data_IF_520131356081
#
_entry.id   IF_520131356081
#
_cell.length_a   1.000
_cell.length_b   1.000
_cell.length_c   1.000
_cell.angle_alpha   90.00
_cell.angle_beta   90.00
_cell.angle_gamma   90.00
#
_symmetry.space_group_name_H-M   'P 1'
#
loop_
_entity.id
_entity.type
_entity.pdbx_description
1 polymer ?
#
# COMPACT_ATOMS: atom_id res chain seq x y z
N UNK A 1 -27.03 -0.10 -10.93
CA UNK A 1 -26.37 1.47 -10.32
C UNK A 1 -25.38 0.74 -9.59
N UNK A 2 -24.66 -0.69 -9.14
CA UNK A 2 -23.99 -1.04 -8.78
C UNK A 2 -22.50 -1.14 -8.99
N UNK A 3 -22.48 -1.01 -10.09
CA UNK A 3 -20.88 -1.96 -10.95
C UNK A 3 -20.24 -0.10 -10.89
N UNK A 4 -20.87 0.70 -11.63
CA UNK A 4 -20.37 1.88 -11.98
C UNK A 4 -19.37 2.78 -10.97
N UNK A 5 -20.13 2.71 -9.65
CA UNK A 5 -19.55 2.89 -8.46
C UNK A 5 -17.95 2.31 -8.15
N UNK A 6 -18.05 1.25 -8.38
CA UNK A 6 -17.27 0.28 -7.31
C UNK A 6 -15.92 0.51 -9.05
N UNK A 7 -15.94 0.44 -10.31
CA UNK A 7 -15.19 1.13 -11.22
C UNK A 7 -14.84 2.40 -10.74
N UNK A 8 -15.40 3.52 -10.36
CA UNK A 8 -14.84 4.51 -9.88
C UNK A 8 -13.49 4.73 -8.50
N UNK A 9 -14.46 3.63 -7.66
CA UNK A 9 -13.80 3.25 -6.30
C UNK A 9 -12.49 2.74 -7.09
N UNK A 10 -12.15 1.91 -7.87
CA UNK A 10 -10.67 1.30 -8.29
C UNK A 10 -10.33 2.08 -9.00
N UNK A 11 -11.05 3.05 -9.58
CA UNK A 11 -9.64 4.24 -10.52
C UNK A 11 -9.44 5.16 -9.39
N UNK A 12 -10.21 5.83 -8.49
CA UNK A 12 -9.46 6.29 -7.48
C UNK A 12 -8.34 5.97 -6.79
N UNK A 13 -8.63 4.37 -6.41
CA UNK A 13 -7.31 3.61 -5.77
C UNK A 13 -6.12 3.91 -6.78
N UNK A 14 -6.21 3.56 -7.57
CA UNK A 14 -4.99 3.36 -8.67
C UNK A 14 -4.65 4.35 -8.78
N UNK A 15 -5.12 5.85 -8.71
CA UNK A 15 -4.53 7.06 -8.64
C UNK A 15 -3.94 7.58 -7.80
N UNK A 16 -4.37 7.11 -6.55
CA UNK A 16 -3.47 7.59 -5.15
C UNK A 16 -2.16 6.73 -5.13
N UNK A 17 -2.37 5.38 -5.54
CA UNK A 17 -1.34 4.36 -5.49
C UNK A 17 -0.36 5.09 -6.47
N UNK A 18 -0.58 5.68 -7.80
CA UNK A 18 0.23 6.48 -8.22
C UNK A 18 0.82 7.70 -7.90
N UNK A 19 -0.07 8.58 -7.38
CA UNK A 19 0.13 9.74 -6.61
C UNK A 19 1.69 9.32 -5.84
N UNK A 20 1.29 8.26 -4.82
CA UNK A 20 2.54 8.12 -3.82
C UNK A 20 3.90 7.35 -4.67
N UNK A 21 3.68 6.86 -5.58
CA UNK A 21 4.80 6.24 -6.32
C UNK A 21 5.21 7.39 -7.22
N UNK A 22 4.68 8.21 -7.35
CA UNK A 22 5.22 9.76 -7.85
C UNK A 22 6.06 10.61 -6.76
N UNK A 23 5.46 10.24 -5.93
CA UNK A 23 5.81 11.02 -4.98
C UNK A 23 7.44 10.43 -4.09
N UNK A 24 7.44 9.65 -4.19
CA UNK A 24 8.54 8.52 -3.54
C UNK A 24 9.70 8.66 -4.32
N UNK A 25 9.41 8.42 -5.72
CA UNK A 25 10.29 9.04 -6.48
C UNK A 25 11.00 9.77 -6.88
N UNK A 26 10.08 11.46 -6.82
CA UNK A 26 10.50 12.33 -6.38
C UNK A 26 11.51 12.40 -5.20
N UNK A 27 10.76 12.20 -4.51
CA UNK A 27 11.96 11.89 -3.16
C UNK A 27 13.45 11.46 -3.19
N UNK A 28 13.33 10.28 -4.02
CA UNK A 28 14.01 9.26 -4.64
C UNK A 28 15.47 10.35 -5.21
N UNK A 29 14.48 10.67 -6.12
CA UNK A 29 15.50 11.46 -7.18
C UNK A 29 15.80 13.25 -6.98
N UNK A 30 15.19 13.98 -5.71
CA UNK A 30 15.98 15.22 -5.29
C UNK A 30 16.52 14.67 -4.02
N UNK A 31 16.44 13.65 -3.02
CA UNK A 31 16.73 14.07 -2.16
C UNK A 31 16.29 14.06 -0.19
N UNK A 32 14.48 14.49 -1.05
CA UNK A 32 13.82 15.65 0.09
C UNK A 32 12.80 14.28 0.47
N UNK A 33 12.87 13.89 1.71
CA UNK A 33 11.95 12.89 2.29
C UNK A 33 11.00 13.40 2.98
N UNK A 34 10.86 14.84 2.76
CA UNK A 34 9.40 15.73 3.13
C UNK A 34 8.27 14.44 2.31
N UNK A 35 8.50 14.19 1.02
CA UNK A 35 7.72 14.23 0.46
C UNK A 35 7.13 12.47 0.10
N UNK A 36 7.89 12.32 0.97
CA UNK A 36 7.38 10.66 1.60
C UNK A 36 6.53 10.57 2.45
N UNK A 37 5.87 11.43 3.59
CA UNK A 37 4.68 12.31 4.52
C UNK A 37 3.42 11.98 3.15
N UNK A 38 3.13 12.56 2.64
CA UNK A 38 2.08 12.80 1.51
C UNK A 38 1.95 11.69 0.53
N UNK A 39 2.91 11.04 0.35
CA UNK A 39 2.71 9.24 -0.30
C UNK A 39 2.45 8.62 0.87
N UNK A 40 2.67 8.23 1.95
CA UNK A 40 2.01 7.60 2.98
C UNK A 40 0.47 7.76 2.88
N UNK A 41 0.28 9.21 3.39
CA UNK A 41 -1.14 9.37 3.21
C UNK A 41 -1.93 8.80 1.51
N UNK A 42 -1.35 8.76 0.73
CA UNK A 42 -1.85 8.70 -0.49
C UNK A 42 -1.81 6.92 -0.62
N UNK A 43 -0.71 6.56 0.06
CA UNK A 43 -0.80 4.50 0.29
C UNK A 43 -1.82 4.07 0.73
N UNK A 44 -2.24 5.30 1.89
CA UNK A 44 -3.42 4.35 3.52
C UNK A 44 -5.12 4.93 2.61
N UNK A 45 -4.92 5.94 1.73
CA UNK A 45 -6.10 5.96 0.82
C UNK A 45 -6.38 5.07 -0.11
N UNK A 46 -5.38 5.07 -1.03
CA UNK A 46 -5.84 4.05 -1.95
C UNK A 46 -5.73 2.97 -1.30
N UNK A 47 -5.54 2.07 -0.21
CA UNK A 47 -5.71 0.76 0.08
C UNK A 47 -7.02 1.05 1.21
N UNK A 48 -7.38 2.09 2.17
CA UNK A 48 -9.16 2.10 1.91
C UNK A 48 -9.94 1.81 0.47
N UNK A 49 -9.81 2.66 0.08
CA UNK A 49 -10.37 2.68 -1.14
C UNK A 49 -10.53 0.86 -2.06
N UNK A 50 -8.92 0.43 -1.67
CA UNK A 50 -9.06 -0.77 -2.33
C UNK A 50 -10.07 -2.04 -1.70
N UNK A 51 -10.37 -1.27 -0.12
CA UNK A 51 -10.72 -2.78 0.77
C UNK A 51 -12.22 -2.16 0.36
N UNK A 52 -12.49 -1.17 0.33
CA UNK A 52 -14.10 -0.74 0.19
C UNK A 52 -14.57 -1.52 -0.92
N UNK A 53 -13.74 -1.44 -2.42
CA UNK A 53 -14.13 -2.32 -3.39
C UNK A 53 -14.04 -3.76 -3.24
N UNK A 54 -13.09 -4.50 -2.78
CA UNK A 54 -13.03 -5.90 -2.45
C UNK A 54 -12.33 -5.62 -0.89
N UNK A 55 -13.59 -6.51 -0.07
CA UNK A 55 -13.01 -5.96 1.44
C UNK A 55 -12.41 -7.57 1.50
N UNK A 56 -12.53 -8.17 0.69
CA UNK A 56 -11.56 -10.18 0.46
C UNK A 56 -10.20 -9.60 0.33
N UNK A 57 -9.45 -8.52 -0.61
CA UNK A 57 -8.17 -7.96 -0.70
C UNK A 57 -7.51 -7.62 0.58
N UNK A 58 -7.37 -7.68 1.47
CA UNK A 58 -7.06 -8.19 2.62
C UNK A 58 -5.38 -7.57 2.88
N UNK A 59 -4.79 -8.67 1.78
CA UNK A 59 -2.97 -8.72 1.21
C UNK A 59 -2.94 -7.69 1.11
N UNK A 60 -3.69 -6.09 -0.06
CA UNK A 60 -3.21 -5.13 -0.17
C UNK A 60 -2.93 -4.05 1.01
N UNK A 61 -4.06 -4.49 2.37
CA UNK A 61 -3.52 -3.67 3.39
C UNK A 61 -1.89 -4.19 4.17
N UNK A 62 -1.06 -5.21 3.80
CA UNK A 62 -0.35 -5.79 4.39
C UNK A 62 0.78 -5.50 3.31
N UNK A 63 0.66 -4.86 2.11
CA UNK A 63 1.67 -4.93 1.01
C UNK A 63 1.56 -3.11 1.25
N UNK A 64 0.77 -2.06 1.63
CA UNK A 64 0.69 -1.03 2.22
C UNK A 64 1.49 -0.46 3.43
N UNK A 65 1.39 -1.46 4.31
CA UNK A 65 2.32 -2.04 5.80
C UNK A 65 3.43 -1.95 5.27
N UNK A 66 4.02 -2.81 4.50
CA UNK A 66 5.23 -2.87 4.37
C UNK A 66 5.79 -2.43 3.43
N UNK A 67 5.25 -1.27 2.38
CA UNK A 67 5.83 0.06 2.00
C UNK A 67 5.88 0.99 3.19
N UNK A 68 4.80 1.51 4.06
CA UNK A 68 5.11 2.33 4.72
C UNK A 68 6.14 2.09 5.83
N UNK A 69 6.69 0.84 6.03
CA UNK A 69 7.35 0.42 6.77
C UNK A 69 8.62 0.62 6.29
N UNK A 70 8.70 0.69 4.86
CA UNK A 70 10.15 0.60 4.40
C UNK A 70 10.82 1.87 4.04
N UNK A 71 9.42 2.88 3.86
CA UNK A 71 9.47 4.16 3.41
C UNK A 71 9.90 4.94 5.11
N UNK A 72 9.58 4.67 6.06
CA UNK A 72 10.01 4.86 7.38
C UNK A 72 11.29 4.49 7.94
N UNK A 73 11.33 3.41 7.32
CA UNK A 73 13.52 2.54 7.67
C UNK A 73 14.22 3.98 6.78
N UNK A 74 13.76 4.60 5.66
CA UNK A 74 14.24 5.32 4.31
C UNK A 74 14.44 6.51 5.19
N UNK A 75 13.10 7.15 5.51
CA UNK A 75 13.39 8.82 5.49
C UNK A 75 13.93 8.87 7.85
N UNK A 76 13.81 7.95 8.35
CA UNK A 76 14.05 7.92 9.65
C UNK A 76 14.86 6.87 9.86
N UNK A 77 16.59 7.02 9.85
CA UNK A 77 17.82 5.69 9.84
C UNK A 77 17.33 5.01 11.39
N UNK A 78 17.04 6.15 12.36
CA UNK A 78 17.29 5.78 13.78
C UNK A 78 15.78 4.39 14.32
N UNK A 79 14.96 4.17 12.94
CA UNK A 79 14.01 3.17 12.99
C UNK A 79 14.66 1.97 12.68
N UNK A 80 15.59 1.79 11.51
CA UNK A 80 15.84 0.86 9.75
C UNK A 80 16.24 -0.22 10.86
N UNK A 81 16.04 -0.58 12.05
CA UNK A 81 16.76 -2.00 12.47
C UNK A 81 15.26 -3.14 13.40
N UNK A 82 14.32 -2.31 13.27
CA UNK A 82 13.27 -2.35 13.24
C UNK A 82 12.33 -2.63 12.54
N UNK A 83 12.13 -1.39 11.68
CA UNK A 83 11.08 -1.01 10.33
C UNK A 83 11.92 -1.78 9.18
N UNK A 84 13.13 -2.28 8.86
CA UNK A 84 13.64 -3.48 8.01
C UNK A 84 12.98 -4.66 7.98
N UNK A 85 13.05 -5.37 8.91
CA UNK A 85 12.44 -6.62 9.65
C UNK A 85 11.05 -6.66 9.40
N UNK A 86 10.20 -5.46 9.97
CA UNK A 86 8.94 -5.75 9.86
C UNK A 86 7.81 -5.73 8.05
N UNK A 87 9.58 -4.95 7.72
CA UNK A 87 8.80 -4.87 6.06
C UNK A 87 9.11 -5.66 5.50
N UNK A 88 9.80 -6.42 5.62
CA UNK A 88 10.22 -8.40 5.85
C UNK A 88 8.71 -9.02 5.65
N UNK A 89 8.75 -8.83 6.67
CA UNK A 89 7.28 -9.98 7.93
C UNK A 89 5.85 -9.58 6.81
N UNK A 90 5.52 -8.07 6.97
CA UNK A 90 4.61 -7.59 5.89
C UNK A 90 4.61 -8.06 5.00
N UNK A 91 5.43 -8.07 4.05
CA UNK A 91 5.56 -8.42 3.00
C UNK A 91 5.59 -10.15 2.76
N UNK A 92 6.18 -11.15 3.28
CA UNK A 92 5.63 -12.19 3.22
C UNK A 92 4.64 -12.47 3.83
N UNK A 93 3.83 -11.75 4.61
CA UNK A 93 2.23 -12.18 5.10
C UNK A 93 1.50 -11.66 3.95
N UNK A 94 1.69 -10.93 3.12
CA UNK A 94 0.97 -10.03 1.96
C UNK A 94 1.25 -11.05 0.69
N UNK A 95 2.68 -11.53 0.22
CA UNK A 95 2.60 -12.57 -0.52
C UNK A 95 1.60 -13.72 0.04
N UNK A 96 1.41 -14.33 0.81
CA UNK A 96 1.00 -15.69 1.44
C UNK A 96 -0.53 -15.22 1.46
N UNK A 97 -1.39 -14.28 1.29
CA UNK A 97 -2.69 -13.75 1.49
C UNK A 97 -2.94 -13.33 0.13
N UNK A 98 -2.32 -12.91 -0.68
CA UNK A 98 -2.08 -13.07 -2.08
C UNK A 98 -2.32 -13.92 -2.80
N UNK A 99 -1.62 -15.26 -2.31
CA UNK A 99 -1.60 -16.59 -3.18
C UNK A 99 -3.00 -17.66 -2.53
N UNK A 100 -3.31 -16.84 -1.20
CA UNK A 100 -4.47 -17.58 -0.69
C UNK A 100 -5.96 -16.54 -1.59
N UNK A 101 -5.77 -15.24 -2.27
CA UNK A 101 -6.61 -14.83 -2.59
C UNK A 101 -7.68 -15.74 -3.50
N UNK A 102 -7.49 -15.94 -4.17
CA UNK A 102 -8.46 -16.90 -5.30
C UNK A 102 -9.59 -17.84 -4.67
N UNK A 103 -8.87 -18.40 -3.67
CA UNK A 103 -9.56 -19.51 -2.96
C UNK A 103 -10.32 -18.59 -1.40
N UNK A 104 -9.98 -17.59 -0.93
CA UNK A 104 -10.91 -17.04 -0.08
C UNK A 104 -12.28 -16.38 -1.26
N UNK A 105 -12.08 -16.00 -2.49
CA UNK A 105 -12.44 -15.19 -3.09
C UNK A 105 -14.15 -15.96 -3.52
N UNK A 106 -13.34 -17.19 -3.96
CA UNK A 106 -13.96 -18.47 -4.54
C UNK A 106 -15.04 -18.99 -3.51
N UNK A 107 -14.49 -19.33 -2.22
CA UNK A 107 -15.12 -20.00 -1.35
C UNK A 107 -16.36 -18.60 -0.35
N UNK A 108 -16.46 -17.97 -0.96
CA UNK A 108 -17.92 -16.78 -0.97
C UNK A 108 -18.13 -16.86 -1.85
#
# INVERSE_FOLDING_TARGET
MQKHDQSETVRSAAGFAGGAAALVLLAAATGSHWLVMPAIGMLVSSTALAYRADRSATWVAWVAGATISALVAWTLPEYRTISLPLSGVQAVIAIVLLLLWPRIRNAR
#
